data_IF_527239651741
#
_entry.id   IF_527239651741
#
_cell.length_a   1.000
_cell.length_b   1.000
_cell.length_c   1.000
_cell.angle_alpha   90.00
_cell.angle_beta   90.00
_cell.angle_gamma   90.00
#
_symmetry.space_group_name_H-M   'P 1'
#
loop_
_entity.id
_entity.type
_entity.pdbx_description
1 polymer ?
#
# COMPACT_ATOMS: atom_id res chain seq x y z
N UNK A 1 12.11 -26.61 6.68
CA UNK A 1 10.83 -26.27 6.54
C UNK A 1 9.56 -26.09 6.07
N UNK A 2 8.13 -26.93 6.31
CA UNK A 2 7.39 -27.28 5.15
C UNK A 2 7.21 -25.22 5.11
N UNK A 3 6.92 -25.53 3.09
CA UNK A 3 6.57 -24.23 3.23
C UNK A 3 4.63 -23.77 2.77
N UNK A 4 3.83 -24.15 3.35
CA UNK A 4 2.58 -24.92 3.31
C UNK A 4 2.17 -23.58 4.67
N UNK A 5 3.32 -23.29 5.44
CA UNK A 5 3.30 -22.14 6.51
C UNK A 5 3.77 -20.62 6.18
N UNK A 6 3.52 -20.63 5.06
CA UNK A 6 4.68 -19.15 4.81
C UNK A 6 3.93 -17.73 4.55
N UNK A 7 2.51 -17.98 4.46
CA UNK A 7 1.60 -16.83 4.25
C UNK A 7 0.67 -16.19 5.27
N UNK A 8 1.18 -17.03 6.75
CA UNK A 8 0.67 -16.81 8.14
C UNK A 8 1.91 -15.94 8.54
N UNK A 9 1.93 -14.40 8.02
CA UNK A 9 2.49 -13.03 8.59
C UNK A 9 1.99 -12.11 9.20
N UNK A 10 1.71 -12.41 10.43
CA UNK A 10 1.01 -10.87 11.52
C UNK A 10 1.12 -11.40 12.83
N UNK A 11 2.20 -10.17 13.49
CA UNK A 11 2.91 -10.27 14.93
C UNK A 11 1.77 -9.89 15.77
N UNK A 12 0.51 -9.38 15.34
CA UNK A 12 -0.69 -9.15 16.65
C UNK A 12 -2.10 -9.84 15.91
N UNK A 13 -2.26 -10.72 15.03
CA UNK A 13 -3.43 -11.22 15.00
C UNK A 13 -3.09 -12.92 13.53
N UNK A 14 -2.73 -13.52 14.11
CA UNK A 14 -1.54 -14.81 13.12
C UNK A 14 -2.90 -15.68 12.90
N UNK A 15 -4.18 -15.31 12.87
CA UNK A 15 -5.22 -16.28 12.41
C UNK A 15 -5.91 -15.50 11.33
N UNK A 16 -5.77 -14.69 10.98
CA UNK A 16 -6.30 -13.53 9.94
C UNK A 16 -5.44 -13.67 8.60
N UNK A 17 -5.61 -14.09 7.71
CA UNK A 17 -5.24 -14.09 6.17
C UNK A 17 -5.48 -12.73 5.95
N UNK A 18 -4.56 -12.71 5.23
CA UNK A 18 -4.13 -11.11 4.38
C UNK A 18 -2.92 -10.05 5.12
N UNK A 19 -3.22 -8.99 4.31
CA UNK A 19 -2.46 -7.70 5.02
C UNK A 19 -3.41 -6.82 5.27
N UNK A 20 -2.90 -5.93 6.93
CA UNK A 20 -3.85 -4.94 6.81
C UNK A 20 -3.06 -3.59 6.37
N UNK A 21 -4.10 -2.95 5.96
CA UNK A 21 -3.00 -1.52 5.23
C UNK A 21 -1.46 -1.16 5.99
N UNK A 22 -2.09 -1.18 7.25
CA UNK A 22 -1.10 -0.28 8.71
C UNK A 22 0.84 -1.31 8.16
N UNK A 23 0.05 -2.57 8.40
CA UNK A 23 1.12 -3.54 7.74
C UNK A 23 1.88 -3.19 6.26
N UNK A 24 0.96 -3.28 5.69
CA UNK A 24 1.37 -3.07 4.08
C UNK A 24 2.25 -1.75 4.05
N UNK A 25 1.64 -0.58 4.44
CA UNK A 25 2.68 0.58 4.97
C UNK A 25 4.22 -0.01 5.69
N UNK A 26 4.05 -0.42 6.46
CA UNK A 26 5.14 -0.94 7.01
C UNK A 26 6.26 -2.21 6.03
N UNK A 27 5.94 -2.91 5.53
CA UNK A 27 6.45 -3.57 4.20
C UNK A 27 6.91 -2.80 3.40
N UNK A 28 6.41 -1.84 2.64
CA UNK A 28 6.69 -1.12 2.10
C UNK A 28 8.10 -0.16 1.78
N UNK A 29 8.54 -0.03 3.31
CA UNK A 29 9.95 0.27 3.93
C UNK A 29 10.90 -0.48 4.27
N UNK A 30 10.71 -2.05 4.14
CA UNK A 30 11.67 -3.24 4.56
C UNK A 30 12.83 -2.99 3.79
N UNK A 31 13.58 -3.30 4.60
CA UNK A 31 15.44 -3.27 3.96
C UNK A 31 14.73 -4.98 2.78
N UNK A 32 14.27 -5.41 3.25
CA UNK A 32 13.77 -6.83 1.84
C UNK A 32 13.08 -6.73 0.80
N UNK A 33 13.69 -6.56 -0.17
CA UNK A 33 13.03 -6.24 -1.28
C UNK A 33 11.55 -7.09 -2.15
N UNK A 34 11.42 -8.22 -1.76
CA UNK A 34 10.60 -8.88 -1.56
C UNK A 34 9.47 -8.35 -0.97
N UNK A 35 9.41 -7.78 0.03
CA UNK A 35 7.91 -7.78 1.09
C UNK A 35 7.73 -6.40 0.48
N UNK A 36 8.51 -4.98 0.04
CA UNK A 36 8.37 -4.23 -0.37
C UNK A 36 7.50 -4.48 -1.84
N UNK A 37 7.82 -5.49 -2.54
CA UNK A 37 7.53 -5.51 -3.86
C UNK A 37 6.09 -5.96 -3.35
N UNK A 38 5.87 -6.82 -2.88
CA UNK A 38 4.10 -7.01 -2.41
C UNK A 38 3.44 -6.33 -1.81
N UNK A 39 3.82 -5.21 -0.82
CA UNK A 39 3.49 -4.30 -1.01
C UNK A 39 3.11 -2.99 -1.79
N UNK A 40 3.41 -2.68 -2.58
CA UNK A 40 3.78 -1.66 -3.37
C UNK A 40 2.48 -2.18 -4.56
N UNK A 41 2.54 -3.56 -4.71
CA UNK A 41 1.39 -4.05 -5.68
C UNK A 41 -0.03 -4.01 -5.17
N UNK A 42 0.36 -4.49 -4.18
CA UNK A 42 -1.19 -4.71 -2.97
C UNK A 42 -1.50 -3.04 -2.93
N UNK A 43 -0.71 -2.26 -2.40
CA UNK A 43 -1.00 -0.53 -2.34
C UNK A 43 -1.62 0.15 -3.24
N UNK A 44 -1.06 -0.39 -4.48
CA UNK A 44 -1.14 0.41 -6.11
C UNK A 44 -2.78 -0.31 -6.20
N UNK A 45 -3.24 -1.30 -6.44
CA UNK A 45 -4.24 -1.81 -6.52
C UNK A 45 -5.60 -1.38 -5.06
N UNK A 46 -5.15 -1.38 -4.26
CA UNK A 46 -5.92 -0.60 -3.22
C UNK A 46 -6.51 0.90 -3.32
N UNK A 47 -5.13 1.64 -3.50
CA UNK A 47 -5.43 3.14 -3.57
C UNK A 47 -6.29 3.27 -5.26
N UNK A 48 -6.06 3.02 -5.94
CA UNK A 48 -7.10 2.65 -7.58
C UNK A 48 -8.83 2.80 -7.05
N UNK A 49 -8.56 1.73 -6.06
CA UNK A 49 -10.02 1.07 -5.76
C UNK A 49 -10.47 2.11 -4.91
N UNK A 50 -9.70 3.13 -4.13
CA UNK A 50 -10.14 3.84 -3.16
C UNK A 50 -10.59 4.89 -3.51
N UNK A 51 -9.56 5.57 -4.96
CA UNK A 51 -9.60 6.69 -5.63
C UNK A 51 -10.92 6.82 -6.14
N UNK A 52 -11.42 5.40 -6.74
CA UNK A 52 -12.86 5.33 -7.65
C UNK A 52 -13.96 5.24 -6.44
N UNK A 53 -13.67 5.70 -4.97
CA UNK A 53 -15.49 5.22 -4.67
C UNK A 53 -15.69 4.01 -3.81
N UNK A 54 -14.75 3.14 -4.13
CA UNK A 54 -15.17 1.60 -4.27
C UNK A 54 -15.88 1.03 -2.35
N UNK A 55 -15.28 2.05 -1.87
CA UNK A 55 -15.71 2.23 -0.14
C UNK A 55 -16.53 3.23 -0.05
N UNK A 56 -17.11 3.53 -0.30
CA UNK A 56 -18.02 4.88 -0.52
C UNK A 56 -17.18 6.17 -0.96
N UNK A 57 -18.01 7.05 -1.75
CA UNK A 57 -17.56 8.52 -2.08
C UNK A 57 -16.64 9.07 -0.69
N UNK A 58 -15.96 9.91 -1.48
CA UNK A 58 -14.89 11.09 -0.74
C UNK A 58 -15.32 11.72 1.08
N UNK A 59 -16.33 12.00 0.91
CA UNK A 59 -17.45 11.98 1.98
C UNK A 59 -17.85 11.79 2.77
N UNK A 60 -17.85 10.05 2.63
CA UNK A 60 -18.14 9.23 3.90
C UNK A 60 -17.11 8.77 4.68
N UNK A 61 -17.66 8.27 6.16
CA UNK A 61 -16.30 7.94 7.12
C UNK A 61 -15.63 6.95 7.16
N UNK A 62 -16.30 5.97 6.17
CA UNK A 62 -15.32 5.04 5.87
C UNK A 62 -14.23 4.71 4.64
N UNK A 63 -14.42 5.78 3.63
CA UNK A 63 -13.76 6.67 2.75
C UNK A 63 -12.75 7.32 3.33
N UNK A 64 -13.50 8.45 4.41
CA UNK A 64 -12.21 9.50 5.39
C UNK A 64 -11.03 8.43 5.91
N UNK A 65 -11.84 7.56 6.58
CA UNK A 65 -11.21 7.08 7.49
C UNK A 65 -9.85 5.63 6.84
N UNK A 66 -10.11 5.60 5.68
CA UNK A 66 -8.97 4.62 4.66
C UNK A 66 -8.30 5.38 4.17
N UNK A 67 -8.24 7.54 3.84
CA UNK A 67 -7.87 8.30 3.22
C UNK A 67 -6.97 8.24 4.74
N UNK A 68 -6.82 8.23 5.89
CA UNK A 68 -6.40 8.55 7.34
C UNK A 68 -5.57 7.58 7.17
N UNK A 69 -5.61 6.71 7.22
CA UNK A 69 -4.62 4.96 7.30
C UNK A 69 -3.84 5.47 6.29
N UNK A 70 -4.04 5.59 5.14
CA UNK A 70 -3.06 5.90 3.74
C UNK A 70 -2.13 7.21 4.08
N UNK A 71 -2.56 8.16 4.59
CA UNK A 71 -1.97 9.64 4.77
C UNK A 71 -1.12 8.76 6.41
N UNK A 72 -1.57 8.40 7.55
CA UNK A 72 -0.63 8.29 8.83
C UNK A 72 0.59 7.49 8.62
N UNK A 73 0.21 6.49 7.18
CA UNK A 73 1.13 5.22 7.02
C UNK A 73 2.08 6.06 5.79
N UNK A 74 2.09 7.16 5.44
CA UNK A 74 2.59 7.71 4.27
C UNK A 74 2.68 6.87 3.43
N UNK A 75 1.67 6.84 2.98
CA UNK A 75 1.77 5.25 1.92
C UNK A 75 2.20 5.96 0.53
N UNK A 76 1.58 6.97 0.17
CA UNK A 76 1.75 7.60 -1.07
C UNK A 76 3.38 8.62 -1.33
N UNK A 77 4.12 8.87 0.00
CA UNK A 77 5.55 9.70 0.11
C UNK A 77 6.18 8.16 -0.20
N UNK A 78 6.03 6.94 0.57
CA UNK A 78 6.85 5.69 0.28
C UNK A 78 6.93 5.57 -0.82
N UNK A 79 6.00 5.77 -1.79
CA UNK A 79 5.85 4.88 -2.83
C UNK A 79 6.57 6.13 -4.15
N UNK A 80 6.88 7.25 -3.48
CA UNK A 80 7.27 8.58 -4.37
C UNK A 80 8.83 8.19 -4.18
N UNK A 81 9.14 8.12 -3.18
CA UNK A 81 10.64 7.99 -2.58
C UNK A 81 11.22 6.70 -3.47
N UNK A 82 10.63 5.79 -3.17
CA UNK A 82 11.04 3.94 -3.81
C UNK A 82 11.39 4.63 -4.92
N UNK A 83 9.80 5.24 -5.72
CA UNK A 83 10.35 5.36 -7.41
C UNK A 83 11.53 6.28 -8.01
N UNK A 84 11.19 7.28 -6.74
CA UNK A 84 12.49 8.31 -7.65
C UNK A 84 14.43 7.71 -6.68
N UNK A 85 14.27 6.90 -6.27
CA UNK A 85 15.23 6.38 -5.64
C UNK A 85 16.46 6.49 -6.95
N UNK A 86 17.62 6.48 -6.59
CA UNK A 86 18.79 6.13 -7.41
C UNK A 86 19.59 4.67 -6.63
N UNK A 87 19.62 4.33 -8.10
CA UNK A 87 20.03 2.51 -7.07
C UNK A 87 19.01 1.88 -6.66
N UNK A 88 19.14 0.83 -6.14
CA UNK A 88 18.46 -0.76 -5.14
C UNK A 88 17.95 -1.37 -5.98
N UNK A 89 17.15 -1.95 -5.83
CA UNK A 89 16.05 -3.33 -6.13
C UNK A 89 15.38 -2.73 -7.44
N UNK A 90 15.79 -3.16 -8.74
CA UNK A 90 14.64 -2.06 -9.70
C UNK A 90 13.44 -2.77 -10.06
N UNK A 91 13.39 -3.94 -9.82
CA UNK A 91 11.81 -4.98 -9.17
C UNK A 91 10.90 -3.92 -8.55
N UNK A 92 10.83 -3.28 -7.41
CA UNK A 92 10.84 -2.67 -6.52
C UNK A 92 10.36 -1.23 -6.57
N UNK A 93 11.53 -0.87 -7.62
CA UNK A 93 11.34 0.57 -8.00
C UNK A 93 9.77 0.91 -9.21
N UNK A 94 10.16 -0.04 -9.93
CA UNK A 94 8.86 -0.51 -10.89
C UNK A 94 7.42 -0.92 -9.97
N UNK A 95 7.49 -1.51 -9.11
CA UNK A 95 6.22 -1.69 -8.76
C UNK A 95 5.71 -0.44 -8.06
N UNK A 96 6.68 0.33 -7.14
CA UNK A 96 6.48 1.45 -7.22
C UNK A 96 5.84 2.47 -7.89
N UNK A 97 6.27 2.49 -9.50
CA UNK A 97 5.95 3.33 -10.26
C UNK A 97 4.48 3.09 -10.90
N UNK A 98 4.46 1.51 -11.07
CA UNK A 98 3.23 1.00 -11.10
C UNK A 98 1.82 1.71 -9.96
N UNK A 99 2.08 1.36 -8.67
CA UNK A 99 1.45 1.86 -7.70
C UNK A 99 0.97 3.62 -7.84
N UNK A 100 2.15 4.05 -8.18
CA UNK A 100 1.52 5.63 -8.27
C UNK A 100 0.55 5.88 -9.25
N UNK A 101 1.14 5.42 -10.85
CA UNK A 101 0.18 5.44 -11.67
C UNK A 101 -0.75 4.83 -11.22
N UNK A 102 -1.34 3.78 -10.40
CA UNK A 102 -2.96 3.05 -9.98
C UNK A 102 -3.51 3.98 -9.61
N UNK A 103 -2.68 4.76 -8.59
CA UNK A 103 -3.11 5.99 -7.17
C UNK A 103 -3.70 7.24 -8.62
N UNK A 104 -3.07 7.61 -9.19
CA UNK A 104 -3.64 8.57 -10.06
C UNK A 104 -4.56 8.05 -11.22
N UNK A 105 -4.64 6.76 -11.29
CA UNK A 105 -5.92 6.60 -12.37
C UNK A 105 -7.03 6.41 -11.62
N UNK A 106 -6.68 6.14 -10.21
CA UNK A 106 -7.76 5.92 -9.19
C UNK A 106 -8.35 7.63 -9.07
N UNK A 107 -7.74 8.44 -9.59
CA UNK A 107 -8.29 10.05 -9.11
C UNK A 107 -7.40 10.90 -8.47
N UNK A 108 -5.78 10.09 -8.13
CA UNK A 108 -4.85 10.97 -8.07
C UNK A 108 -4.98 12.30 -6.65
N UNK A 109 -5.69 12.21 -6.17
CA UNK A 109 -5.70 13.46 -5.05
C UNK A 109 -5.05 12.06 -3.84
N UNK A 110 -5.04 12.90 -2.62
CA UNK A 110 -5.09 12.56 -1.53
C UNK A 110 -6.55 13.51 -0.80
N UNK A 111 -7.71 12.75 0.09
CA UNK A 111 -8.44 13.47 0.29
C UNK A 111 -8.18 13.61 1.64
N UNK A 112 -8.12 14.96 2.10
CA UNK A 112 -8.00 15.30 3.49
C UNK A 112 -9.09 14.91 4.09
N UNK A 113 -8.97 14.09 5.19
CA UNK A 113 -10.16 14.19 5.91
C UNK A 113 -9.98 14.75 7.13
N UNK A 114 -10.54 16.37 7.03
CA UNK A 114 -10.56 17.23 8.12
C UNK A 114 -11.53 16.28 9.19
#
# INVERSE_FOLDING_TARGET
MPITKGLHHHGEAPEAAGYTIPELARLARSAFPAQRCIAFQTLGRFLYRLGRGEWGDGGTEMSKGLWRIVEEGKVIQTLEEAANTEGGHQGSKTYAIEALWLWQKGGGHVWKAD
#
